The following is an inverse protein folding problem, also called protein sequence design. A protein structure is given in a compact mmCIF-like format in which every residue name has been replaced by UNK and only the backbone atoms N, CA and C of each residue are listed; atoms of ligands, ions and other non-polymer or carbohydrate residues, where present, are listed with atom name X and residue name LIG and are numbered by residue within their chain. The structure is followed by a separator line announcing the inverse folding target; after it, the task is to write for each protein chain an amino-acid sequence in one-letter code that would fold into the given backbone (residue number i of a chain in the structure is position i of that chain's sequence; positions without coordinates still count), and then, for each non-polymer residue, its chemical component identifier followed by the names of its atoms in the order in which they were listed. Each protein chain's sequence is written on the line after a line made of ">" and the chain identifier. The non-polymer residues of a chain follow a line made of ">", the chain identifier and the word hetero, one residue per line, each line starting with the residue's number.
data_IF_479332774321
#
_entry.id   IF_479332774321
#
_cell.length_a   1.000
_cell.length_b   1.000
_cell.length_c   1.000
_cell.angle_alpha   90.00
_cell.angle_beta   90.00
_cell.angle_gamma   90.00
#
_symmetry.space_group_name_H-M   'P 1'
#
loop_
_entity.id
_entity.type
_entity.pdbx_description
1 polymer ?
#
# COMPACT_ATOMS: atom_id res chain seq x y z
N UNK A 1 3.64 -19.58 -10.55
CA UNK A 1 2.53 -19.47 -9.52
C UNK A 1 2.06 -20.77 -8.70
N UNK A 2 1.66 -20.79 -7.31
CA UNK A 2 1.46 -21.85 -6.66
C UNK A 2 0.04 -22.81 -6.82
N UNK A 3 0.29 -24.06 -6.67
CA UNK A 3 -0.68 -24.81 -6.99
C UNK A 3 -1.93 -24.76 -6.23
N UNK A 4 -1.93 -23.81 -5.12
CA UNK A 4 -3.33 -23.98 -4.47
C UNK A 4 -4.15 -22.76 -5.06
N UNK A 5 -3.20 -21.51 -5.68
CA UNK A 5 -3.80 -20.48 -6.02
C UNK A 5 -4.39 -21.01 -7.67
N UNK A 6 -3.50 -21.49 -8.13
CA UNK A 6 -4.42 -22.03 -9.42
C UNK A 6 -5.53 -23.12 -9.21
N UNK A 7 -5.71 -23.46 -8.05
CA UNK A 7 -7.10 -24.22 -8.17
C UNK A 7 -7.98 -23.17 -7.95
N UNK A 8 -7.59 -22.40 -7.02
CA UNK A 8 -8.57 -20.71 -6.80
C UNK A 8 -9.14 -20.27 -7.64
N UNK A 9 -7.94 -19.98 -8.60
CA UNK A 9 -8.22 -19.17 -9.93
C UNK A 9 -9.22 -19.75 -11.01
N UNK A 10 -8.96 -21.48 -11.15
CA UNK A 10 -10.07 -22.29 -12.03
C UNK A 10 -11.67 -21.91 -11.33
N UNK A 11 -11.56 -22.60 -9.96
CA UNK A 11 -12.46 -22.60 -9.20
C UNK A 11 -13.48 -21.07 -9.69
N UNK A 12 -13.41 -19.97 -9.41
CA UNK A 12 -13.25 -18.92 -9.84
C UNK A 12 -13.93 -18.23 -11.00
N UNK A 13 -13.02 -18.49 -11.92
CA UNK A 13 -12.98 -19.03 -13.44
C UNK A 13 -14.89 -19.01 -13.89
N UNK A 14 -14.85 -21.19 -13.02
CA UNK A 14 -16.05 -21.75 -13.81
C UNK A 14 -17.19 -21.33 -13.15
N UNK A 15 -17.30 -20.78 -11.75
CA UNK A 15 -18.19 -20.13 -11.08
C UNK A 15 -18.29 -19.10 -11.07
N UNK A 16 -17.64 -18.29 -11.80
CA UNK A 16 -18.05 -16.93 -13.15
C UNK A 16 -19.13 -17.25 -14.26
N UNK A 17 -17.88 -18.41 -15.16
CA UNK A 17 -18.72 -18.40 -15.60
C UNK A 17 -20.25 -19.12 -16.02
N UNK A 18 -20.69 -19.95 -14.95
CA UNK A 18 -21.94 -20.36 -14.67
C UNK A 18 -22.64 -19.40 -14.64
N UNK A 19 -22.23 -18.26 -13.23
CA UNK A 19 -23.40 -17.25 -12.66
C UNK A 19 -23.31 -16.02 -14.24
N UNK A 20 -22.37 -15.57 -15.19
CA UNK A 20 -23.15 -15.02 -15.72
C UNK A 20 -23.36 -15.50 -17.43
N UNK A 21 -23.36 -16.89 -17.80
CA UNK A 21 -23.32 -17.42 -19.31
C UNK A 21 -22.89 -16.63 -20.19
N UNK A 22 -21.23 -16.26 -19.72
CA UNK A 22 -20.49 -15.62 -20.63
C UNK A 22 -19.27 -15.93 -21.10
N UNK A 23 -18.34 -15.68 -21.91
CA UNK A 23 -17.22 -16.23 -21.96
C UNK A 23 -16.12 -15.21 -21.39
N UNK A 24 -16.08 -14.27 -21.24
CA UNK A 24 -15.06 -13.09 -19.86
C UNK A 24 -16.16 -12.90 -18.85
N UNK A 25 -16.31 -13.54 -18.13
CA UNK A 25 -17.62 -13.61 -16.73
C UNK A 25 -16.55 -12.71 -16.06
N UNK A 26 -15.63 -12.18 -15.88
CA UNK A 26 -14.47 -11.61 -15.00
C UNK A 26 -14.71 -10.13 -14.70
N UNK A 27 -14.94 -9.69 -15.99
CA UNK A 27 -14.99 -8.49 -16.36
C UNK A 27 -16.63 -8.23 -16.31
N UNK A 28 -17.28 -8.67 -15.88
CA UNK A 28 -18.57 -8.00 -15.23
C UNK A 28 -18.68 -8.18 -14.08
N UNK A 29 -17.95 -8.01 -13.17
CA UNK A 29 -17.56 -8.25 -11.54
C UNK A 29 -18.02 -6.64 -11.67
N UNK A 30 -18.43 -5.84 -10.70
CA UNK A 30 -18.37 -4.58 -10.25
C UNK A 30 -17.87 -4.55 -9.42
N UNK A 31 -16.77 -3.26 -9.29
CA UNK A 31 -16.26 -3.20 -8.22
C UNK A 31 -16.48 -1.60 -7.43
N UNK A 32 -16.01 -1.68 -6.30
CA UNK A 32 -16.68 -0.05 -5.41
C UNK A 32 -15.86 1.04 -6.09
N UNK A 33 -14.34 1.18 -6.65
CA UNK A 33 -13.79 2.05 -6.74
C UNK A 33 -13.22 1.92 -8.14
N UNK A 34 -12.89 2.85 -9.05
CA UNK A 34 -12.64 3.21 -10.65
C UNK A 34 -10.90 3.12 -10.49
N UNK A 35 -10.84 4.17 -9.14
CA UNK A 35 -9.17 3.66 -9.51
C UNK A 35 -8.69 3.60 -7.56
N UNK A 36 -7.35 2.72 -7.47
CA UNK A 36 -7.22 2.10 -6.47
C UNK A 36 -5.49 3.18 -6.75
N UNK A 37 -5.45 3.58 -5.41
CA UNK A 37 -4.30 4.47 -4.76
C UNK A 37 -3.46 3.64 -3.81
N UNK A 38 -2.53 3.12 -4.15
CA UNK A 38 -1.20 2.13 -3.31
C UNK A 38 -0.61 3.17 -3.20
N UNK A 39 0.03 2.92 -1.90
CA UNK A 39 0.72 3.50 -1.28
C UNK A 39 1.90 2.75 0.02
N UNK A 40 3.49 3.22 0.04
CA UNK A 40 4.07 3.08 0.85
C UNK A 40 5.54 3.73 0.98
N UNK A 41 5.03 4.27 2.56
CA UNK A 41 6.17 5.23 3.17
C UNK A 41 7.28 4.38 3.53
N UNK A 42 8.47 5.30 2.73
CA UNK A 42 10.10 5.24 3.58
C UNK A 42 9.89 6.23 4.65
N UNK A 43 10.55 5.63 5.81
CA UNK A 43 10.57 6.94 7.11
C UNK A 43 11.88 6.38 7.51
N UNK A 44 12.95 7.23 7.95
CA UNK A 44 14.15 7.38 8.95
C UNK A 44 13.92 6.47 10.08
N UNK A 45 15.19 5.76 10.11
CA UNK A 45 15.22 4.49 10.90
C UNK A 45 16.76 4.61 11.77
N UNK A 46 16.84 3.91 12.70
CA UNK A 46 18.06 3.43 13.01
C UNK A 46 17.71 1.80 13.89
N UNK A 47 19.07 1.19 13.81
CA UNK A 47 19.75 0.06 14.36
C UNK A 47 19.02 0.46 16.13
N UNK A 48 18.25 -0.92 16.24
CA UNK A 48 17.92 -1.21 18.01
C UNK A 48 17.91 0.22 18.76
N UNK A 49 17.01 0.91 17.96
CA UNK A 49 16.26 2.54 19.13
C UNK A 49 14.89 2.18 19.31
N UNK A 50 14.23 1.80 20.62
CA UNK A 50 12.75 1.92 21.19
C UNK A 50 12.50 3.73 21.16
N UNK A 51 11.30 3.67 20.75
CA UNK A 51 10.81 5.06 20.31
C UNK A 51 11.31 5.72 19.20
N UNK A 52 11.94 5.34 18.50
CA UNK A 52 12.55 6.25 17.23
C UNK A 52 11.77 7.09 16.75
N UNK A 53 11.86 8.43 16.89
CA UNK A 53 10.74 9.53 15.82
C UNK A 53 10.84 9.49 14.19
N UNK A 54 10.51 8.32 13.96
CA UNK A 54 10.11 7.68 12.44
C UNK A 54 9.95 9.23 11.94
N UNK A 55 9.91 10.03 10.14
CA UNK A 55 9.52 11.26 9.59
C UNK A 55 9.49 10.01 8.34
N UNK A 56 8.51 10.53 7.76
CA UNK A 56 8.55 10.21 5.89
C UNK A 56 9.25 10.57 5.39
N UNK A 57 10.65 10.00 4.61
CA UNK A 57 11.25 10.33 3.49
C UNK A 57 10.98 10.02 2.18
N UNK A 58 10.19 9.21 2.01
CA UNK A 58 9.21 8.73 0.59
C UNK A 58 8.19 8.64 1.05
N UNK A 59 7.24 9.33 0.00
CA UNK A 59 6.21 9.62 -0.16
C UNK A 59 5.70 8.92 -1.64
N UNK A 60 5.57 8.00 -2.13
CA UNK A 60 5.01 7.06 -3.51
C UNK A 60 3.40 6.98 -3.27
N UNK A 61 3.22 7.14 -4.36
CA UNK A 61 1.52 7.02 -4.59
C UNK A 61 1.52 5.93 -6.23
N UNK A 62 0.87 4.67 -6.65
CA UNK A 62 1.11 4.11 -7.61
C UNK A 62 -0.70 4.12 -7.78
N UNK A 63 -1.30 4.80 -9.08
CA UNK A 63 -2.30 4.11 -9.06
C UNK A 63 -2.94 3.50 -9.92
N UNK A 64 -3.83 2.59 -9.67
CA UNK A 64 -4.30 1.59 -11.09
C UNK A 64 -5.69 2.18 -11.34
N UNK A 65 -6.36 1.93 -12.73
CA UNK A 65 -7.28 2.15 -13.04
C UNK A 65 -8.45 0.31 -12.74
N UNK A 66 -9.37 0.39 -11.84
CA UNK A 66 -9.73 -0.82 -11.92
C UNK A 66 -10.55 -1.47 -13.29
N UNK A 67 -11.37 -0.84 -14.01
CA UNK A 67 -11.88 -1.33 -15.09
C UNK A 67 -10.67 -1.62 -16.28
N UNK A 68 -9.90 -0.99 -16.39
CA UNK A 68 -8.37 -1.42 -17.23
C UNK A 68 -7.68 -2.46 -17.08
N UNK A 69 -7.93 -2.61 -15.49
CA UNK A 69 -6.72 -3.40 -15.09
C UNK A 69 -5.18 -2.75 -14.87
N UNK A 70 -4.69 -2.17 -15.24
CA UNK A 70 -3.30 -1.34 -15.59
C UNK A 70 -2.97 -0.05 -14.47
N UNK A 71 -1.81 -0.29 -14.61
CA UNK A 71 -1.24 1.17 -13.72
C UNK A 71 -1.38 2.39 -14.40
N UNK A 72 -2.08 3.35 -13.83
CA UNK A 72 -2.09 4.28 -15.04
C UNK A 72 -1.86 5.54 -14.46
N UNK A 73 -0.46 5.33 -13.71
CA UNK A 73 -0.31 6.93 -13.07
C UNK A 73 1.04 6.78 -12.41
N UNK A 74 1.89 7.35 -11.24
CA UNK A 74 2.45 7.30 -10.87
C UNK A 74 2.99 8.78 -9.81
N UNK A 75 2.94 8.70 -8.44
CA UNK A 75 3.63 10.24 -7.58
C UNK A 75 4.95 9.45 -7.38
N UNK A 76 6.11 10.37 -7.22
CA UNK A 76 6.69 10.28 -5.98
C UNK A 76 7.60 11.45 -5.51
N UNK A 77 7.36 11.36 -4.76
CA UNK A 77 8.16 12.60 -3.94
C UNK A 77 9.38 11.86 -2.54
N UNK A 78 10.42 12.30 -2.83
CA UNK A 78 11.34 12.27 -1.40
C UNK A 78 11.10 13.65 -0.36
N UNK A 79 10.91 13.25 1.03
CA UNK A 79 10.54 14.58 2.04
C UNK A 79 11.85 14.36 2.71
N UNK A 80 11.93 16.01 3.26
CA UNK A 80 13.06 16.03 3.79
C UNK A 80 12.68 16.05 5.71
N UNK A 81 13.35 15.23 6.22
CA UNK A 81 13.10 15.19 7.27
C UNK A 81 13.86 16.28 8.36
N UNK A 82 13.03 16.92 9.54
CA UNK A 82 13.24 18.08 10.35
C UNK A 82 14.00 17.45 11.79
N UNK A 83 13.21 16.90 12.21
CA UNK A 83 13.61 15.85 13.42
C UNK A 83 14.80 15.46 13.32
N UNK A 84 15.06 14.22 12.83
CA UNK A 84 16.79 13.49 12.44
C UNK A 84 16.86 13.79 11.08
N UNK A 85 17.23 15.43 10.26
CA UNK A 85 17.45 15.82 9.25
C UNK A 85 18.82 14.71 8.61
N UNK A 86 19.52 13.93 9.45
CA UNK A 86 20.23 13.13 8.85
C UNK A 86 20.51 11.94 8.73
N UNK A 87 20.41 11.17 7.80
CA UNK A 87 19.84 9.32 7.80
C UNK A 87 21.05 9.08 8.27
N UNK A 88 20.94 8.10 8.97
CA UNK A 88 21.66 6.90 9.61
C UNK A 88 21.97 6.01 8.48
N UNK A 89 22.90 5.81 8.82
CA UNK A 89 23.70 4.60 7.66
C UNK A 89 22.89 3.02 7.46
N UNK A 90 22.37 3.29 8.44
CA UNK A 90 21.21 1.71 8.78
C UNK A 90 19.75 2.19 7.73
N UNK A 91 19.34 3.26 7.85
CA UNK A 91 18.51 3.71 6.58
C UNK A 91 19.13 3.80 5.30
N UNK A 92 19.70 4.21 5.32
CA UNK A 92 20.52 4.48 3.63
C UNK A 92 20.98 3.42 3.31
N UNK A 93 21.73 2.23 4.10
CA UNK A 93 21.72 1.19 3.50
C UNK A 93 19.99 0.20 2.83
N UNK A 94 19.19 0.45 4.62
CA UNK A 94 18.18 -0.07 4.06
C UNK A 94 17.16 0.43 2.62
N UNK A 95 16.92 1.27 2.66
CA UNK A 95 16.00 2.41 1.89
C UNK A 95 16.94 2.66 0.48
N UNK A 96 18.14 2.90 0.90
CA UNK A 96 18.35 3.30 -0.65
C UNK A 96 18.46 4.72 -1.12
N UNK A 97 17.89 5.11 0.28
CA UNK A 97 17.68 6.66 0.10
C UNK A 97 18.76 7.52 0.72
N UNK A 98 19.51 8.28 -0.17
CA UNK A 98 20.38 9.08 -0.01
C UNK A 98 20.62 10.37 0.69
N UNK A 99 21.44 11.01 1.47
CA UNK A 99 21.23 12.10 2.26
C UNK A 99 21.12 12.94 1.00
N UNK A 100 21.68 13.40 0.38
CA UNK A 100 21.50 14.10 -0.60
C UNK A 100 19.86 14.65 -1.10
N UNK A 101 19.23 13.32 -1.70
CA UNK A 101 18.04 13.48 -1.58
C UNK A 101 16.75 13.86 -0.98
N UNK A 102 17.32 13.63 0.32
CA UNK A 102 16.34 14.55 1.56
C UNK A 102 16.48 15.72 1.82
N UNK A 103 17.94 15.92 1.63
CA UNK A 103 18.10 16.79 1.78
C UNK A 103 18.15 18.70 0.28
N UNK A 104 17.90 17.83 -0.35
CA UNK A 104 17.04 18.77 -1.49
C UNK A 104 15.76 18.43 -1.24
N UNK A 105 15.04 17.79 -0.94
CA UNK A 105 13.61 17.39 -0.76
C UNK A 105 13.00 18.57 -0.41
N UNK A 106 11.69 18.98 -0.91
CA UNK A 106 10.44 19.81 0.06
C UNK A 106 10.03 18.61 1.40
N UNK A 107 9.77 19.99 2.08
CA UNK A 107 8.95 19.25 3.72
C UNK A 107 7.57 18.50 3.13
N UNK A 108 8.00 17.57 4.44
CA UNK A 108 6.41 16.48 4.45
C UNK A 108 5.35 17.30 4.30
N UNK A 109 4.81 19.00 4.60
CA UNK A 109 3.42 19.60 4.48
C UNK A 109 3.56 19.80 3.30
N UNK A 110 4.62 20.64 2.39
CA UNK A 110 4.97 20.60 0.89
C UNK A 110 4.23 19.27 -0.04
N UNK A 111 4.82 18.09 0.32
CA UNK A 111 4.81 17.12 -0.16
C UNK A 111 3.20 16.34 0.01
N UNK A 112 2.76 16.74 1.14
CA UNK A 112 1.58 16.35 1.06
C UNK A 112 0.85 17.17 0.48
N UNK A 113 0.56 18.54 0.21
CA UNK A 113 0.11 19.84 -0.68
C UNK A 113 0.13 19.21 -2.07
N UNK A 114 1.62 18.91 -2.67
CA UNK A 114 1.58 18.13 -3.85
C UNK A 114 0.50 16.91 -4.03
N UNK A 115 0.70 16.13 -3.00
CA UNK A 115 -0.15 14.92 -3.21
C UNK A 115 -1.18 15.50 -3.68
N UNK A 116 -1.71 16.31 -2.42
CA UNK A 116 -3.57 16.93 -2.84
C UNK A 116 -3.69 17.40 -4.09
N UNK A 117 -2.80 18.07 -4.79
CA UNK A 117 -2.48 18.71 -5.74
C UNK A 117 -2.61 17.31 -6.90
N UNK A 118 -1.73 16.72 -7.13
CA UNK A 118 -1.86 15.32 -8.31
C UNK A 118 -3.34 14.71 -7.87
N UNK A 119 -3.49 14.21 -7.00
CA UNK A 119 -4.90 13.33 -6.52
C UNK A 119 -6.31 14.16 -7.35
N UNK A 120 -6.18 15.87 -6.93
CA UNK A 120 -7.06 16.98 -7.32
C UNK A 120 -6.88 17.28 -9.14
N UNK A 121 -5.91 16.98 -9.99
CA UNK A 121 -5.94 16.83 -11.04
C UNK A 121 -6.61 15.60 -12.05
N UNK A 122 -6.54 14.58 -10.80
CA UNK A 122 -7.11 13.62 -11.68
C UNK A 122 -8.57 12.84 -10.85
N UNK A 123 -9.29 14.37 -10.80
CA UNK A 123 -10.66 14.47 -10.18
C UNK A 123 -11.19 12.98 -8.29
N UNK A 124 -9.96 12.96 -7.77
CA UNK A 124 -9.93 11.87 -7.01
C UNK A 124 -10.54 12.76 -5.38
N UNK A 125 -10.22 14.06 -5.07
CA UNK A 125 -10.55 14.09 -4.01
C UNK A 125 -11.37 15.55 -3.57
N UNK A 126 -12.32 16.30 -5.00
CA UNK A 126 -13.17 16.95 -4.88
C UNK A 126 -14.60 16.56 -4.46
N UNK A 127 -15.14 17.14 -3.66
CA UNK A 127 -16.80 16.83 -3.14
C UNK A 127 -17.42 16.75 -4.38
N UNK A 128 -17.61 16.88 -5.57
CA UNK A 128 -18.33 16.77 -6.69
C UNK A 128 -18.05 15.16 -7.79
N UNK A 129 -16.32 14.87 -7.12
CA UNK A 129 -15.84 14.04 -8.63
C UNK A 129 -17.03 13.29 -8.97
N UNK A 130 -16.23 12.87 -10.10
CA UNK A 130 -17.00 12.07 -11.19
C UNK A 130 -16.07 10.31 -10.96
N UNK A 131 -15.29 10.36 -10.23
CA UNK A 131 -14.67 8.87 -9.69
C UNK A 131 -14.07 8.78 -8.57
N UNK A 132 -14.94 7.44 -7.90
CA UNK A 132 -14.39 6.68 -6.98
C UNK A 132 -13.36 6.38 -6.92
N UNK A 133 -12.43 6.33 -5.69
CA UNK A 133 -10.99 6.07 -5.05
C UNK A 133 -11.30 5.57 -3.79
N UNK A 134 -10.01 4.41 -3.73
CA UNK A 134 -9.53 4.23 -2.45
C UNK A 134 -7.82 3.91 -2.07
N UNK A 135 -7.18 4.28 -1.13
CA UNK A 135 -6.00 4.01 -0.89
C UNK A 135 -5.86 2.63 -0.68
N UNK A 136 -4.56 2.07 -0.65
CA UNK A 136 -4.29 0.53 -0.40
C UNK A 136 -2.95 0.67 -0.14
N UNK A 137 -2.57 -0.25 0.94
CA UNK A 137 -1.24 -0.22 1.20
C UNK A 137 -0.74 -1.79 1.85
N UNK A 138 0.24 -2.35 2.09
CA UNK A 138 1.07 -3.98 2.94
C UNK A 138 0.91 -3.90 3.81
N UNK A 139 -0.47 -3.20 4.87
CA UNK A 139 -0.54 -3.33 6.07
C UNK A 139 -1.21 -2.18 6.61
N UNK A 140 -1.51 -2.30 7.91
CA UNK A 140 -1.76 -1.14 8.81
C UNK A 140 -0.52 0.09 8.81
N UNK A 141 0.86 0.13 9.24
CA UNK A 141 1.55 0.92 9.46
C UNK A 141 1.66 2.52 8.72
N UNK A 142 1.37 2.56 7.37
CA UNK A 142 1.59 3.23 6.67
C UNK A 142 0.70 4.57 7.18
N UNK A 143 -0.38 4.19 6.84
CA UNK A 143 -1.53 5.10 7.92
C UNK A 143 -1.41 5.34 9.12
N UNK A 144 -1.41 4.07 9.79
CA UNK A 144 -1.93 3.79 11.95
C UNK A 144 -0.55 4.54 12.46
N UNK A 145 0.37 4.43 12.04
CA UNK A 145 1.98 4.74 12.47
C UNK A 145 2.83 6.15 11.83
N UNK A 146 3.48 5.61 10.31
CA UNK A 146 3.87 7.04 9.77
C UNK A 146 3.31 8.32 9.75
N UNK A 147 2.05 7.86 8.72
CA UNK A 147 1.38 8.98 8.54
C UNK A 147 0.63 9.90 9.72
N UNK A 148 0.29 9.15 10.59
CA UNK A 148 0.02 9.23 11.68
C UNK A 148 1.00 10.00 12.58
N UNK A 149 1.98 9.84 13.33
CA UNK A 149 3.26 10.38 13.95
C UNK A 149 3.48 11.39 12.88
N UNK A 150 3.96 11.54 11.63
CA UNK A 150 4.11 12.38 10.79
C UNK A 150 3.42 13.65 10.53
N UNK A 151 2.07 13.15 10.92
CA UNK A 151 0.73 14.56 10.86
C UNK A 151 1.22 15.05 12.44
N UNK A 152 1.76 14.48 13.34
CA UNK A 152 1.62 14.93 14.66
C UNK A 152 3.44 15.88 14.96
N UNK A 153 4.25 15.46 14.34
CA UNK A 153 5.32 16.19 14.29
C UNK A 153 5.23 17.31 13.33
N UNK A 154 4.42 17.22 12.13
CA UNK A 154 4.01 18.72 11.55
C UNK A 154 3.21 19.33 12.43
N UNK A 155 2.61 18.99 12.96
CA UNK A 155 1.37 19.87 13.94
C UNK A 155 0.37 20.47 12.61
N UNK A 156 -0.14 18.72 12.13
CA UNK A 156 -1.07 19.33 11.04
C UNK A 156 -1.99 18.23 11.50
N UNK A 157 -3.55 18.46 11.04
CA UNK A 157 -4.17 17.74 10.83
C UNK A 157 -4.50 16.39 10.42
N UNK A 158 -4.62 15.15 10.59
CA UNK A 158 -5.16 14.08 9.73
C UNK A 158 -5.49 14.10 8.38
N UNK A 159 -5.32 13.62 7.11
CA UNK A 159 -5.74 14.27 6.22
C UNK A 159 -7.42 13.10 6.53
N UNK A 160 -8.64 13.73 6.01
CA UNK A 160 -9.74 12.75 5.73
C UNK A 160 -9.73 11.45 4.81
N UNK A 161 -8.85 11.98 3.64
CA UNK A 161 -9.03 10.96 2.41
C UNK A 161 -8.09 9.80 2.92
N UNK A 162 -7.34 9.87 4.11
CA UNK A 162 -6.17 8.70 4.89
C UNK A 162 -6.93 7.75 5.83
N UNK A 163 -8.11 8.05 6.17
CA UNK A 163 -8.47 7.41 7.68
C UNK A 163 -9.61 6.12 7.34
N UNK A 164 -9.75 5.02 6.32
CA UNK A 164 -10.05 4.26 5.63
C UNK A 164 -9.20 3.78 4.68
N UNK A 165 -9.03 2.15 4.16
CA UNK A 165 -7.52 2.12 3.28
C UNK A 165 -8.29 0.58 3.47
N UNK A 166 -7.92 0.33 1.78
CA UNK A 166 -7.54 -1.71 1.83
C UNK A 166 -6.45 -1.80 1.89
N UNK A 167 -6.33 -2.52 2.97
CA UNK A 167 -4.53 -3.78 2.97
C UNK A 167 -4.83 -4.80 2.46
N UNK A 168 -4.03 -5.19 1.70
CA UNK A 168 -3.98 -5.11 0.29
C UNK A 168 -3.08 -6.97 1.18
N UNK A 169 -2.54 -7.00 2.55
CA UNK A 169 -2.37 -8.44 2.44
C UNK A 169 -3.52 -9.46 3.47
N UNK A 170 -4.59 -8.44 4.37
CA UNK A 170 -5.81 -8.76 4.40
C UNK A 170 -6.61 -9.50 3.01
N UNK A 171 -7.11 -8.75 2.23
CA UNK A 171 -7.81 -8.90 1.23
C UNK A 171 -7.39 -10.02 0.22
N UNK A 172 -5.81 -10.39 0.16
CA UNK A 172 -5.05 -11.50 -0.46
C UNK A 172 -5.32 -12.41 0.30
N UNK A 173 -4.95 -12.68 1.91
CA UNK A 173 -5.44 -13.62 2.25
C UNK A 173 -6.50 -14.52 2.28
N UNK A 174 -7.61 -13.38 2.45
CA UNK A 174 -9.40 -13.63 2.84
C UNK A 174 -9.32 -14.30 0.88
N UNK A 175 -9.17 -13.73 0.07
CA UNK A 175 -9.66 -14.24 -1.35
C UNK A 175 -9.29 -15.52 -1.45
N UNK A 176 -7.58 -15.39 -1.00
CA UNK A 176 -7.14 -16.53 -1.88
C UNK A 176 -7.03 -17.98 -0.65
N UNK A 177 -7.63 -17.48 0.87
CA UNK A 177 -7.91 -18.35 1.79
C UNK A 177 -6.64 -18.95 2.58
N UNK A 178 -5.08 -17.81 2.63
CA UNK A 178 -3.71 -18.59 2.84
C UNK A 178 -3.72 -17.34 4.25
N UNK A 179 -3.02 -17.92 4.54
CA UNK A 179 -1.88 -16.92 5.73
C UNK A 179 -1.80 -15.78 5.35
N UNK A 180 -1.53 -15.11 6.05
CA UNK A 180 -1.45 -13.45 5.98
C UNK A 180 0.59 -13.36 5.56
N UNK A 181 0.94 -13.17 4.59
CA UNK A 181 2.17 -12.92 4.31
C UNK A 181 2.91 -11.63 3.51
N UNK A 182 4.38 -11.33 3.69
CA UNK A 182 4.66 -10.53 2.92
C UNK A 182 4.21 -10.22 1.63
N UNK A 183 5.25 -8.73 0.77
CA UNK A 183 4.67 -8.84 -0.62
C UNK A 183 5.83 -9.84 -1.15
N UNK A 184 6.69 -10.29 -0.83
CA UNK A 184 7.50 -11.13 -1.47
C UNK A 184 7.24 -12.45 -2.06
N UNK A 185 6.20 -13.03 -0.30
CA UNK A 185 5.40 -14.35 -0.35
C UNK A 185 4.30 -14.10 -1.45
N UNK A 186 3.86 -13.45 -0.90
CA UNK A 186 2.30 -13.02 -2.14
C UNK A 186 2.99 -12.97 -3.78
N UNK A 187 3.79 -12.16 -3.87
CA UNK A 187 4.10 -12.11 -5.74
C UNK A 187 5.03 -13.63 -6.03
N UNK A 188 5.53 -14.12 -4.94
CA UNK A 188 5.99 -15.82 -5.54
C UNK A 188 4.97 -17.15 -5.71
N UNK A 189 3.78 -17.05 -4.90
CA UNK A 189 2.20 -17.29 -4.84
C UNK A 189 1.98 -17.38 -6.14
N UNK A 190 1.51 -15.98 -6.55
CA UNK A 190 1.04 -15.52 -8.21
C UNK A 190 1.93 -15.51 -8.88
N UNK A 191 3.05 -16.36 -8.67
CA UNK A 191 4.10 -16.09 -9.75
C UNK A 191 4.93 -15.24 -10.49
N UNK A 192 5.22 -14.05 -9.52
CA UNK A 192 5.63 -13.03 -10.04
C UNK A 192 7.42 -13.08 -9.34
N UNK A 193 8.18 -12.16 -9.93
CA UNK A 193 8.91 -11.74 -8.85
C UNK A 193 9.15 -10.33 -8.46
N UNK A 194 9.58 -10.04 -7.61
CA UNK A 194 9.56 -8.52 -7.02
C UNK A 194 10.53 -7.74 -8.24
N UNK A 195 9.79 -6.56 -8.76
CA UNK A 195 11.03 -5.78 -9.76
C UNK A 195 10.93 -4.26 -8.53
N UNK A 196 12.41 -4.13 -9.42
CA UNK A 196 12.83 -2.93 -8.58
C UNK A 196 13.67 -3.23 -7.30
N UNK A 197 13.79 -2.28 -6.62
CA UNK A 197 14.75 -2.73 -5.45
C UNK A 197 13.68 -2.27 -4.05
N UNK A 198 13.91 -3.74 -3.06
CA UNK A 198 12.89 -3.91 -1.95
C UNK A 198 13.53 -2.61 -1.56
N UNK A 199 12.32 -2.39 0.08
CA UNK A 199 12.69 -0.77 0.74
C UNK A 199 12.90 0.59 -0.24
N UNK A 200 12.36 0.39 -1.40
CA UNK A 200 12.22 1.64 -2.01
C UNK A 200 11.14 1.69 -2.51
N UNK A 201 10.22 2.68 -1.48
CA UNK A 201 8.54 3.17 -1.38
C UNK A 201 8.38 2.64 -3.18
N UNK A 202 8.81 3.75 -3.92
CA UNK A 202 8.19 3.07 -5.14
C UNK A 202 7.73 2.03 -5.98
N UNK A 203 9.12 1.79 -6.04
CA UNK A 203 9.13 0.11 -6.32
C UNK A 203 8.20 -0.83 -5.21
N UNK A 204 8.20 -1.03 -4.37
CA UNK A 204 7.66 -1.40 -3.27
C UNK A 204 5.86 -0.97 -3.95
N UNK A 205 5.68 0.23 -3.94
CA UNK A 205 4.22 0.05 -4.25
C UNK A 205 3.70 0.16 -5.06
N UNK A 206 4.82 -0.09 -6.39
CA UNK A 206 4.61 -0.90 -7.64
C UNK A 206 4.35 -2.10 -7.59
N UNK A 207 5.32 -2.87 -6.52
CA UNK A 207 4.88 -4.68 -6.06
C UNK A 207 3.53 -4.84 -5.96
N UNK A 208 3.18 -3.73 -4.82
CA UNK A 208 1.65 -4.19 -4.37
C UNK A 208 0.57 -3.92 -5.28
N UNK A 209 0.61 -2.59 -5.87
CA UNK A 209 -0.20 -2.88 -7.22
C UNK A 209 -0.22 -3.89 -8.21
N UNK A 210 0.87 -4.40 -8.29
CA UNK A 210 0.78 -5.73 -8.96
C UNK A 210 0.07 -6.98 -8.67
N UNK A 211 0.26 -6.77 -7.20
CA UNK A 211 -0.27 -8.28 -6.41
C UNK A 211 -2.11 -7.31 -6.88
N UNK A 212 -2.27 -6.48 -6.06
CA UNK A 212 -3.71 -5.67 -6.62
C UNK A 212 -4.39 -5.90 -8.16
N UNK A 213 -4.04 -5.85 -8.85
CA UNK A 213 -4.06 -6.02 -10.09
C UNK A 213 -4.32 -7.80 -10.42
N UNK A 214 -3.19 -8.33 -10.06
CA UNK A 214 -4.09 -10.11 -9.89
C UNK A 214 -4.67 -10.43 -9.07
N UNK A 215 -5.34 -9.69 -7.83
CA UNK A 215 -6.42 -9.77 -7.41
C UNK A 215 -7.87 -9.59 -8.41
N UNK A 216 -7.76 -8.67 -8.87
CA UNK A 216 -8.89 -8.07 -9.75
C UNK A 216 -9.14 -8.75 -10.84
N UNK A 217 -8.12 -9.17 -11.60
CA UNK A 217 -7.89 -10.18 -12.82
C UNK A 217 -8.85 -11.37 -12.22
N UNK A 218 -8.48 -12.09 -11.12
CA UNK A 218 -8.61 -13.39 -10.49
C UNK A 218 -10.50 -12.96 -10.07
N UNK A 219 -10.69 -12.09 -10.28
CA UNK A 219 -12.18 -11.68 -9.60
C UNK A 219 -12.28 -11.83 -8.10
N UNK A 220 -11.46 -10.95 -7.25
CA UNK A 220 -11.49 -10.60 -6.27
C UNK A 220 -12.20 -8.80 -6.33
N UNK A 221 -13.08 -8.81 -5.50
CA UNK A 221 -13.92 -7.28 -5.05
C UNK A 221 -12.70 -6.59 -4.39
N UNK A 222 -12.09 -5.58 -4.34
CA UNK A 222 -10.99 -4.46 -3.48
C UNK A 222 -11.92 -3.81 -2.64
N UNK A 223 -11.94 -4.42 -1.52
CA UNK A 223 -13.12 -3.38 -0.22
C UNK A 223 -12.25 -2.82 1.14
N UNK A 224 -12.80 -1.83 1.13
CA UNK A 224 -11.92 -0.86 2.50
C UNK A 224 -12.35 -2.11 3.76
N UNK A 225 -11.23 -2.13 4.11
CA UNK A 225 -11.05 -3.63 5.08
C UNK A 225 -10.06 -3.04 6.62
N UNK A 226 -9.82 -1.67 6.55
CA UNK A 226 -9.07 -1.04 7.82
C UNK A 226 -9.24 0.11 7.90
N UNK A 227 -9.01 0.70 9.01
CA UNK A 227 -8.80 1.96 9.65
C UNK A 227 -8.43 2.48 10.34
N UNK A 228 -8.51 4.04 10.78
CA UNK A 228 -7.38 4.80 11.76
C UNK A 228 -7.88 4.88 13.48
N UNK A 229 -9.17 4.39 13.05
CA UNK A 229 -10.06 4.04 14.20
C UNK A 229 -9.89 1.83 14.98
N UNK A 230 -9.60 1.25 13.73
CA UNK A 230 -9.61 -0.07 13.91
C UNK A 230 -8.69 -0.73 15.40
N UNK A 231 -7.69 -0.05 15.58
CA UNK A 231 -6.96 -0.45 16.66
C UNK A 231 -7.59 -0.06 17.77
N UNK A 232 -8.30 0.83 17.99
CA UNK A 232 -9.25 0.53 19.22
C UNK A 232 -10.15 -0.57 20.12
N UNK A 233 -10.65 -1.72 19.40
CA UNK A 233 -11.05 -2.61 19.46
C UNK A 233 -10.92 -3.95 19.54
N UNK A 234 -9.45 -4.02 19.13
CA UNK A 234 -9.59 -5.35 19.72
C UNK A 234 -7.48 -5.49 20.73
N UNK A 235 -7.93 -4.90 21.49
CA UNK A 235 -6.91 -5.14 22.70
C UNK A 235 -7.08 -6.83 22.94
N UNK A 236 -7.46 -7.43 22.82
CA UNK A 236 -7.27 -9.02 22.97
C UNK A 236 -6.89 -10.35 22.05
N UNK A 237 -6.38 -10.17 21.57
CA UNK A 237 -5.48 -11.44 21.00
C UNK A 237 -4.11 -11.35 20.72
N UNK A 238 -2.97 -11.96 21.22
CA UNK A 238 -2.14 -12.18 20.84
C UNK A 238 -1.04 -13.26 19.46
N UNK A 239 -1.31 -12.59 18.88
CA UNK A 239 -0.68 -12.71 17.58
C UNK A 239 1.16 -13.30 18.01
N UNK A 240 1.35 -14.16 18.37
CA UNK A 240 2.29 -14.70 18.70
C UNK A 240 2.69 -15.84 17.15
N UNK A 241 2.82 -15.21 16.31
CA UNK A 241 3.24 -15.91 15.53
C UNK A 241 4.89 -15.65 14.77
N UNK A 242 5.40 -16.22 15.11
CA UNK A 242 6.94 -16.28 14.26
C UNK A 242 6.99 -17.02 12.76
N UNK A 243 6.81 -16.00 11.97
CA UNK A 243 7.16 -16.66 10.33
C UNK A 243 8.04 -15.06 9.83
N UNK A 244 9.12 -14.92 10.11
CA UNK A 244 10.02 -14.25 9.83
C UNK A 244 9.99 -13.57 8.15
N UNK A 245 10.52 -12.62 7.95
CA UNK A 245 10.48 -11.80 6.48
C UNK A 245 9.67 -10.68 6.41
N UNK A 246 9.16 -10.42 7.80
CA UNK A 246 8.89 -9.07 8.08
C UNK A 246 9.17 -8.38 9.09
N UNK A 247 10.39 -8.33 9.41
CA UNK A 247 10.76 -7.98 10.66
C UNK A 247 10.44 -6.83 10.89
N UNK A 248 9.74 -6.42 11.54
CA UNK A 248 9.80 -5.31 12.86
C UNK A 248 10.45 -4.19 12.93
N UNK A 249 11.09 -3.45 12.02
CA UNK A 249 10.92 -2.48 11.69
C UNK A 249 11.56 -3.05 10.18
N UNK A 250 10.73 -2.83 8.57
CA UNK A 250 10.76 -3.48 7.64
C UNK A 250 12.85 -4.05 7.99
N UNK A 251 12.90 -5.16 8.03
CA UNK A 251 13.69 -6.27 7.98
C UNK A 251 13.24 -7.84 7.57
#
# INVERSE_FOLDING_TARGET
>A
GDMDIRRIRLKHYYKYELTFQCKNPLTMIEQQFEYIAVVDFEATCEDQQDNYQNEIIEFPIVLINVQQQTIVDKFQSYCRPIINPILSKFCTDLTGIEQHQVDSAPTFVEVLHNVETWLNERKLLLPANKHTFAFATDGPWDFTKFLQLQCQLSSIAYPQWATEWIDLRKEFAHFYSVKRCGINKMLAKLGLTFDGRPHSGIDDATNIARIGLELLKDGCILSLNDSIHSSDSKSSARDNNNDDDSIVFKN
#
